data_IF_491210463033
#
_entry.id   IF_491210463033
#
_cell.length_a   1.000
_cell.length_b   1.000
_cell.length_c   1.000
_cell.angle_alpha   90.00
_cell.angle_beta   90.00
_cell.angle_gamma   90.00
#
_symmetry.space_group_name_H-M   'P 1'
#
loop_
_entity.id
_entity.type
_entity.pdbx_description
1 polymer ?
#
# COMPACT_ATOMS: atom_id res chain seq x y z
N UNK A 1 3.40 -13.77 2.66
CA UNK A 1 4.76 -12.77 3.28
C UNK A 1 4.25 -11.55 3.13
N UNK A 2 4.36 -10.61 4.26
CA UNK A 2 4.19 -9.34 4.26
C UNK A 2 5.53 -8.36 3.69
N UNK A 3 5.49 -7.64 2.84
CA UNK A 3 6.93 -7.08 2.31
C UNK A 3 6.59 -5.56 2.46
N UNK A 4 7.45 -4.94 3.65
CA UNK A 4 7.34 -3.43 3.98
C UNK A 4 8.82 -3.42 3.92
N UNK A 5 8.91 -1.23 4.15
CA UNK A 5 9.69 -0.77 4.08
C UNK A 5 9.49 0.45 3.66
N UNK A 6 10.35 1.62 4.19
CA UNK A 6 10.14 3.21 4.16
C UNK A 6 9.78 3.71 2.84
N UNK A 7 10.04 4.84 2.69
CA UNK A 7 10.01 5.40 0.90
C UNK A 7 11.46 5.23 0.81
N UNK A 8 11.53 4.75 -0.88
CA UNK A 8 13.01 5.05 -1.35
C UNK A 8 13.63 3.51 -0.40
N UNK A 9 13.48 2.55 -0.36
CA UNK A 9 14.21 1.72 0.42
C UNK A 9 14.59 0.38 -1.08
N UNK A 10 14.01 0.61 -1.90
CA UNK A 10 14.01 -0.39 -2.88
C UNK A 10 13.03 -1.73 -2.54
N UNK A 11 11.75 -1.36 -1.91
CA UNK A 11 10.61 -2.33 -1.57
C UNK A 11 10.11 -3.10 -3.11
N UNK A 12 10.02 -2.17 -4.52
CA UNK A 12 9.53 -2.38 -5.45
C UNK A 12 10.69 -3.57 -6.33
N UNK A 13 11.79 -3.22 -6.36
CA UNK A 13 12.58 -3.83 -6.74
C UNK A 13 12.80 -4.95 -5.94
N UNK A 14 12.87 -5.31 -4.73
CA UNK A 14 12.43 -6.39 -3.93
C UNK A 14 11.99 -7.56 -3.97
N UNK A 15 10.30 -6.63 -4.45
CA UNK A 15 8.98 -7.14 -4.80
C UNK A 15 9.54 -8.07 -6.43
N UNK A 16 10.36 -7.61 -7.13
CA UNK A 16 10.40 -7.77 -8.56
C UNK A 16 11.39 -9.07 -8.34
N UNK A 17 12.72 -9.33 -7.84
CA UNK A 17 13.00 -10.52 -7.07
C UNK A 17 12.16 -11.52 -6.69
N UNK A 18 11.40 -10.86 -6.01
CA UNK A 18 10.56 -12.28 -5.81
C UNK A 18 9.39 -12.71 -6.89
N UNK A 19 9.13 -12.08 -7.78
CA UNK A 19 8.60 -12.44 -8.92
C UNK A 19 9.31 -13.73 -9.54
N UNK A 20 10.97 -13.20 -9.95
CA UNK A 20 11.52 -14.18 -10.51
C UNK A 20 12.28 -15.41 -10.00
N UNK A 21 11.92 -15.61 -8.88
CA UNK A 21 11.33 -16.87 -7.96
C UNK A 21 10.35 -17.59 -7.58
N UNK A 22 9.51 -17.27 -8.84
CA UNK A 22 7.93 -17.73 -8.60
C UNK A 22 6.78 -17.68 -7.32
N UNK A 23 6.99 -16.19 -7.12
CA UNK A 23 6.44 -15.63 -6.23
C UNK A 23 5.30 -14.88 -6.95
N UNK A 24 3.95 -15.15 -6.31
CA UNK A 24 3.02 -13.93 -6.80
C UNK A 24 3.19 -12.59 -5.88
N UNK A 25 2.97 -11.26 -6.40
CA UNK A 25 2.93 -10.09 -5.78
C UNK A 25 1.38 -9.50 -6.12
N UNK A 26 1.40 -9.11 -4.77
CA UNK A 26 -0.26 -8.50 -4.92
C UNK A 26 0.55 -6.96 -4.20
N UNK A 27 -0.01 -6.02 -4.81
CA UNK A 27 0.88 -5.04 -4.90
C UNK A 27 -0.78 -3.64 -4.20
N UNK A 28 -0.97 -3.33 -2.70
CA UNK A 28 -1.95 -3.08 -1.68
C UNK A 28 -2.32 -1.59 -2.12
N UNK A 29 -1.42 -0.78 -3.17
CA UNK A 29 -1.57 0.67 -3.84
C UNK A 29 -2.00 0.29 -4.77
N UNK A 30 -1.78 -0.68 -5.86
CA UNK A 30 -2.06 -1.34 -7.11
C UNK A 30 -3.61 -1.36 -7.40
N UNK A 31 -4.02 -2.56 -6.14
CA UNK A 31 -5.01 -2.90 -5.71
C UNK A 31 -6.42 -1.86 -5.59
N UNK A 32 -5.45 -0.70 -4.73
CA UNK A 32 -6.62 0.25 -4.16
C UNK A 32 -7.18 1.21 -5.37
N UNK A 33 -6.36 1.44 -6.38
CA UNK A 33 -6.42 1.99 -7.87
C UNK A 33 -7.14 1.46 -8.39
N UNK A 34 -6.95 0.06 -8.70
CA UNK A 34 -7.69 -1.17 -9.69
C UNK A 34 -9.30 -0.68 -8.98
N UNK A 35 -9.64 -0.53 -7.60
CA UNK A 35 -10.72 -0.96 -7.17
C UNK A 35 -12.02 0.34 -7.47
N UNK A 36 -10.74 1.41 -6.77
CA UNK A 36 -11.56 3.08 -7.59
C UNK A 36 -11.83 3.50 -9.14
N UNK A 37 -11.13 2.41 -10.00
CA UNK A 37 -11.47 2.62 -11.06
C UNK A 37 -12.43 1.97 -12.00
N UNK A 38 -12.36 0.63 -11.18
CA UNK A 38 -13.19 -0.47 -11.62
C UNK A 38 -14.45 -1.32 -10.92
N UNK A 39 -14.12 -0.81 -9.52
CA UNK A 39 -15.52 -1.85 -8.86
C UNK A 39 -16.27 -0.65 -8.68
N UNK A 40 -17.56 -0.98 -9.63
CA UNK A 40 -18.83 0.53 -9.71
C UNK A 40 -19.44 0.26 -7.88
N UNK A 41 -19.67 -0.68 -7.60
CA UNK A 41 -20.15 -0.73 -5.62
C UNK A 41 -19.05 -0.07 -5.16
N UNK A 42 -17.88 -0.20 -4.90
CA UNK A 42 -17.19 0.89 -4.01
C UNK A 42 -17.58 2.27 -4.51
N UNK A 43 -17.50 2.43 -6.24
CA UNK A 43 -17.38 3.95 -6.28
C UNK A 43 -18.51 4.73 -6.29
N UNK A 44 -19.79 3.62 -6.13
CA UNK A 44 -20.81 4.29 -5.82
C UNK A 44 -21.43 4.54 -4.15
N UNK A 45 -20.36 3.48 -3.40
CA UNK A 45 -20.75 4.10 -2.31
C UNK A 45 -19.38 5.01 -1.41
N UNK A 46 -18.63 5.20 -2.10
CA UNK A 46 -17.80 5.91 -1.84
C UNK A 46 -18.64 7.62 -2.31
N UNK A 47 -19.00 7.91 -3.56
CA UNK A 47 -19.76 8.67 -3.84
C UNK A 47 -21.02 8.99 -3.05
N UNK A 48 -21.90 8.34 -2.53
CA UNK A 48 -22.69 8.57 -1.26
C UNK A 48 -21.77 8.96 -0.16
N UNK A 49 -21.18 8.19 0.42
CA UNK A 49 -20.07 8.87 1.62
C UNK A 49 -19.96 10.73 1.38
N UNK A 50 -19.26 10.86 0.11
CA UNK A 50 -18.44 11.94 -0.35
C UNK A 50 -18.50 12.72 -1.59
N UNK A 51 -20.12 13.07 -1.74
CA UNK A 51 -20.63 13.56 -2.66
C UNK A 51 -19.73 14.26 -3.97
N UNK A 52 -19.85 14.05 -5.02
CA UNK A 52 -19.17 14.83 -6.21
C UNK A 52 -17.42 14.00 -5.95
N UNK A 53 -16.95 12.90 -5.12
CA UNK A 53 -15.70 12.62 -5.99
C UNK A 53 -15.83 11.75 -6.83
N UNK A 54 -17.09 11.30 -7.56
CA UNK A 54 -17.24 10.45 -9.09
C UNK A 54 -16.81 11.37 -10.08
N UNK A 55 -16.18 10.91 -11.04
CA UNK A 55 -15.85 11.56 -12.11
C UNK A 55 -15.39 10.39 -13.16
N UNK A 56 -16.00 10.52 -14.37
CA UNK A 56 -16.33 9.82 -15.71
C UNK A 56 -16.09 7.76 -14.81
N UNK A 57 -16.96 7.69 -14.17
CA UNK A 57 -17.45 6.24 -12.95
C UNK A 57 -16.15 5.36 -12.50
N UNK A 58 -15.06 7.01 -12.17
CA UNK A 58 -14.14 6.21 -11.59
C UNK A 58 -13.96 7.28 -10.27
N UNK A 59 -13.47 7.43 -8.69
CA UNK A 59 -13.03 7.68 -8.13
C UNK A 59 -12.10 9.11 -8.30
N UNK A 60 -12.37 10.10 -8.22
CA UNK A 60 -11.91 11.37 -8.49
C UNK A 60 -11.02 11.32 -6.98
N UNK A 61 -9.75 10.65 -7.07
CA UNK A 61 -8.52 10.55 -5.62
C UNK A 61 -8.74 12.36 -4.81
N UNK A 62 -8.37 12.92 -5.62
CA UNK A 62 -8.14 14.67 -5.79
C UNK A 62 -9.02 15.30 -4.63
N UNK A 63 -10.06 15.26 -5.26
CA UNK A 63 -11.48 15.75 -4.51
C UNK A 63 -11.66 15.17 -3.62
N UNK A 64 -11.80 13.44 -3.52
CA UNK A 64 -11.90 12.47 -1.78
C UNK A 64 -10.59 13.21 -1.01
N UNK A 65 -9.51 13.03 -1.54
CA UNK A 65 -8.81 13.76 -0.86
C UNK A 65 -8.69 15.06 -0.23
N UNK A 66 -9.03 16.50 -0.85
CA UNK A 66 -9.29 17.73 -0.42
C UNK A 66 -10.66 17.74 0.80
N UNK A 67 -11.91 16.56 0.49
CA UNK A 67 -12.65 16.61 1.44
C UNK A 67 -12.36 15.80 3.00
N UNK A 68 -11.40 14.80 2.41
CA UNK A 68 -10.72 14.78 3.85
C UNK A 68 -9.93 15.37 4.39
N UNK A 69 -9.22 15.75 3.77
CA UNK A 69 -8.03 17.36 4.55
C UNK A 69 -9.07 18.01 5.23
N UNK A 70 -10.03 18.91 4.78
CA UNK A 70 -10.84 19.18 5.45
C UNK A 70 -11.90 18.47 6.83
N UNK A 71 -11.96 17.17 6.48
CA UNK A 71 -12.67 16.20 7.54
C UNK A 71 -11.83 15.25 7.82
N UNK A 72 -11.16 15.41 8.52
CA UNK A 72 -10.07 14.09 8.99
C UNK A 72 -10.89 13.00 9.75
N UNK A 73 -11.98 13.32 10.41
CA UNK A 73 -13.21 12.20 11.32
C UNK A 73 -13.53 11.29 10.16
N UNK A 74 -13.48 11.69 8.87
CA UNK A 74 -14.40 10.81 7.84
C UNK A 74 -13.19 9.49 6.88
N UNK A 75 -11.97 10.11 7.79
CA UNK A 75 -10.99 8.79 6.71
C UNK A 75 -11.62 6.83 7.56
N UNK A 76 -12.25 7.38 8.68
CA UNK A 76 -12.75 5.82 9.55
C UNK A 76 -13.78 5.32 8.24
N UNK A 77 -14.86 6.50 8.22
CA UNK A 77 -16.20 6.00 6.78
C UNK A 77 -15.51 5.27 5.93
N UNK A 78 -14.39 6.31 5.15
CA UNK A 78 -13.98 5.83 4.19
C UNK A 78 -13.24 4.60 4.06
N UNK A 79 -12.40 4.12 5.17
CA UNK A 79 -11.88 3.42 5.59
C UNK A 79 -12.50 1.77 5.54
N UNK A 80 -14.11 2.61 6.27
CA UNK A 80 -14.85 1.36 6.58
C UNK A 80 -15.61 0.33 5.25
N UNK A 81 -15.83 1.23 4.10
CA UNK A 81 -16.08 1.26 2.86
C UNK A 81 -14.56 0.08 1.71
N UNK A 82 -13.44 0.60 2.19
CA UNK A 82 -12.46 0.12 1.27
C UNK A 82 -11.58 -0.80 1.63
N UNK A 83 -11.87 -1.07 3.47
CA UNK A 83 -10.55 -2.23 4.01
C UNK A 83 -11.51 -3.45 3.99
N UNK A 84 -12.66 -3.91 3.83
CA UNK A 84 -13.28 -5.22 3.52
C UNK A 84 -13.27 -5.30 2.16
N UNK A 85 -12.76 -4.33 1.03
CA UNK A 85 -13.28 -4.98 -0.36
C UNK A 85 -11.92 -4.96 -0.92
N UNK A 86 -10.87 -4.44 -0.43
CA UNK A 86 -9.32 -4.79 -0.29
C UNK A 86 -8.60 -6.13 0.26
N UNK A 87 -9.56 -6.55 1.83
CA UNK A 87 -9.27 -7.47 1.85
C UNK A 87 -9.62 -8.90 0.96
N UNK A 88 -10.77 -8.90 0.09
CA UNK A 88 -10.98 -9.45 -0.56
C UNK A 88 -10.31 -9.98 -1.90
N UNK A 89 -10.38 -8.77 -2.56
CA UNK A 89 -9.33 -8.97 -3.77
C UNK A 89 -8.17 -9.60 -3.04
N UNK A 90 -7.74 -8.95 -2.04
CA UNK A 90 -6.30 -9.64 -1.65
C UNK A 90 -6.52 -11.35 -1.39
N UNK A 91 -7.68 -11.48 -0.74
CA UNK A 91 -7.67 -13.07 -0.67
C UNK A 91 -8.04 -13.67 -2.08
N UNK A 92 -8.89 -12.99 -3.25
CA UNK A 92 -8.93 -13.90 -4.31
C UNK A 92 -7.89 -14.15 -5.09
N UNK A 93 -7.08 -12.78 -4.88
CA UNK A 93 -5.56 -12.79 -5.37
C UNK A 93 -4.98 -14.50 -4.84
N UNK A 94 -5.03 -14.57 -3.63
CA UNK A 94 -3.86 -15.53 -3.14
C UNK A 94 -4.81 -17.06 -3.14
N UNK A 95 -5.82 -17.37 -3.39
CA UNK A 95 -6.56 -17.79 -3.92
C UNK A 95 -6.39 -18.58 -5.33
N UNK A 96 -6.26 -17.78 -6.65
CA UNK A 96 -5.74 -17.87 -7.44
C UNK A 96 -4.42 -18.49 -7.87
N UNK A 97 -3.39 -17.68 -7.05
CA UNK A 97 -1.70 -18.37 -7.28
C UNK A 97 -1.81 -19.51 -6.26
N UNK A 98 -2.91 -19.94 -5.19
CA UNK A 98 -3.03 -21.34 -4.88
C UNK A 98 -3.42 -22.33 -5.93
N UNK A 99 -4.50 -21.92 -6.47
CA UNK A 99 -4.75 -23.01 -8.00
C UNK A 99 -3.49 -22.64 -8.62
N UNK A 100 -3.25 -21.88 -9.02
CA UNK A 100 -1.57 -21.92 -10.52
C UNK A 100 -0.20 -22.54 -9.12
N UNK A 101 -0.61 -22.92 -8.36
CA UNK A 101 0.61 -23.93 -7.49
C UNK A 101 1.88 -22.72 -7.44
N UNK A 102 2.12 -21.59 -6.89
CA UNK A 102 2.74 -20.78 -7.43
C UNK A 102 3.51 -21.48 -5.71
N UNK A 103 4.83 -20.84 -5.38
CA UNK A 103 6.08 -21.08 -4.40
C UNK A 103 5.50 -19.92 -3.04
N UNK A 104 4.55 -19.02 -3.16
CA UNK A 104 3.32 -18.10 -2.09
C UNK A 104 3.79 -16.63 -2.68
N UNK A 105 2.96 -15.64 -2.16
CA UNK A 105 2.32 -14.92 -2.29
C UNK A 105 3.08 -13.88 -0.74
N UNK A 106 3.91 -12.47 -2.28
CA UNK A 106 4.47 -11.94 -1.16
C UNK A 106 3.14 -10.37 -1.31
N UNK A 107 2.89 -9.97 -0.13
CA UNK A 107 2.06 -8.76 -0.06
C UNK A 107 2.59 -7.46 0.03
N UNK A 108 2.61 -6.70 -1.12
CA UNK A 108 3.30 -5.30 -0.88
C UNK A 108 2.52 -4.13 -0.27
N UNK A 109 3.13 -3.98 1.15
CA UNK A 109 1.76 -3.24 1.72
C UNK A 109 2.74 -2.33 2.44
N UNK A 110 2.94 -1.07 1.71
CA UNK A 110 4.38 -0.21 2.13
C UNK A 110 3.36 0.63 3.85
N UNK A 111 2.64 0.09 4.69
CA UNK A 111 2.21 0.66 5.79
C UNK A 111 1.79 -0.35 6.43
N UNK A 112 2.13 -1.86 6.42
CA UNK A 112 2.23 -3.27 6.65
C UNK A 112 1.81 -3.00 8.27
N UNK A 113 3.16 -2.50 9.61
CA UNK A 113 3.11 -2.70 10.90
C UNK A 113 2.09 -1.27 11.32
N UNK A 114 1.76 -0.36 10.47
CA UNK A 114 1.01 1.14 11.23
C UNK A 114 -0.65 0.93 10.80
N UNK A 115 -0.89 -0.13 10.34
CA UNK A 115 -1.87 -1.07 9.80
C UNK A 115 -2.27 -1.99 10.43
N UNK A 116 -1.29 -2.54 11.20
CA UNK A 116 -1.89 -3.84 11.60
C UNK A 116 -1.53 -5.09 10.82
N UNK A 117 -1.27 -4.46 9.63
CA UNK A 117 -1.23 -5.69 8.48
C UNK A 117 -0.48 -7.21 8.72
N UNK A 118 0.28 -6.69 9.49
CA UNK A 118 1.38 -7.74 9.88
C UNK A 118 1.06 -9.45 10.65
N UNK A 119 -0.63 -9.11 11.40
CA UNK A 119 -1.69 -9.80 11.64
C UNK A 119 -2.18 -11.02 10.91
N UNK A 120 -1.98 -10.80 9.66
CA UNK A 120 -2.95 -11.27 7.79
C UNK A 120 -1.40 -11.84 7.68
N UNK A 121 -0.03 -12.39 7.80
CA UNK A 121 0.60 -12.66 6.81
C UNK A 121 1.37 -13.83 7.45
N UNK A 122 2.10 -14.53 7.23
CA UNK A 122 2.75 -15.59 7.79
C UNK A 122 4.52 -15.37 8.84
N UNK A 123 5.06 -14.66 7.85
CA UNK A 123 5.87 -13.32 7.71
C UNK A 123 6.11 -12.48 7.28
N UNK A 124 6.58 -11.69 8.05
CA UNK A 124 7.18 -10.16 7.50
C UNK A 124 8.54 -9.62 7.22
N UNK A 125 9.16 -8.91 6.32
CA UNK A 125 10.27 -8.60 5.43
C UNK A 125 9.62 -7.03 5.49
N UNK A 126 11.79 -6.91 6.15
CA UNK A 126 11.74 -5.13 6.11
C UNK A 126 12.42 -4.87 4.78
N UNK A 127 12.50 -4.13 4.06
CA UNK A 127 13.55 -3.56 2.84
C UNK A 127 14.32 -2.17 3.89
N UNK A 128 15.13 -2.26 3.94
CA UNK A 128 16.20 -1.08 4.68
C UNK A 128 17.03 -0.29 3.85
N UNK A 129 17.34 0.59 3.68
CA UNK A 129 18.54 1.38 3.30
C UNK A 129 19.04 2.48 4.08
N UNK A 130 20.25 2.93 3.93
CA UNK A 130 20.67 4.52 4.56
C UNK A 130 19.55 5.25 4.25
N UNK A 131 19.54 6.21 5.06
CA UNK A 131 18.96 7.98 4.64
C UNK A 131 19.05 8.41 3.73
N UNK A 132 20.36 8.55 3.15
CA UNK A 132 21.29 9.33 2.59
C UNK A 132 20.29 8.47 1.18
N UNK A 133 20.90 7.09 1.18
CA UNK A 133 20.16 6.85 -0.27
C UNK A 133 18.75 6.40 -0.49
N UNK A 134 17.78 6.87 0.39
CA UNK A 134 16.42 7.00 0.73
C UNK A 134 16.42 8.44 -0.35
N UNK A 135 17.04 9.42 0.21
CA UNK A 135 17.06 10.45 -0.16
C UNK A 135 17.22 11.16 -1.68
N UNK A 136 18.82 9.98 -1.97
CA UNK A 136 19.40 10.07 -3.12
C UNK A 136 17.66 9.68 -4.07
N UNK A 137 17.43 8.39 -3.99
CA UNK A 137 16.34 7.61 -4.83
C UNK A 137 15.33 8.46 -5.11
N UNK A 138 14.41 9.41 -3.81
CA UNK A 138 13.49 9.88 -3.86
C UNK A 138 13.34 11.31 -4.07
N UNK A 139 14.82 12.08 -3.84
CA UNK A 139 14.35 13.70 -4.05
C UNK A 139 15.10 13.73 -5.67
N UNK A 140 16.40 13.18 -5.90
CA UNK A 140 17.14 13.47 -6.83
C UNK A 140 17.13 12.87 -7.80
N UNK A 141 16.74 11.41 -7.86
CA UNK A 141 16.07 10.05 -9.19
C UNK A 141 14.53 10.31 -9.57
N UNK A 142 13.46 10.60 -8.64
CA UNK A 142 12.15 10.55 -8.52
C UNK A 142 11.69 12.17 -8.80
N UNK A 143 12.37 13.56 -8.77
CA UNK A 143 12.38 14.35 -8.72
C UNK A 143 10.77 14.88 -7.58
N UNK A 144 10.65 14.13 -6.49
CA UNK A 144 10.04 14.60 -5.32
C UNK A 144 10.61 15.47 -4.41
N UNK A 145 9.94 16.79 -4.22
CA UNK A 145 10.40 17.50 -3.28
C UNK A 145 10.80 17.27 -2.03
N UNK A 146 11.87 17.89 -1.47
CA UNK A 146 12.32 17.22 0.00
C UNK A 146 11.31 17.47 0.75
N UNK A 147 10.41 18.43 0.83
CA UNK A 147 9.07 18.34 1.85
C UNK A 147 8.37 17.54 1.98
N UNK A 148 7.76 16.85 0.60
CA UNK A 148 6.71 15.79 0.35
C UNK A 148 7.75 14.90 0.65
N UNK A 149 9.06 14.37 0.55
CA UNK A 149 9.76 13.54 1.21
C UNK A 149 9.63 13.04 2.85
N UNK A 150 10.02 14.24 3.58
CA UNK A 150 9.66 14.64 4.50
C UNK A 150 8.47 14.04 5.35
N UNK A 151 7.29 14.78 4.52
CA UNK A 151 6.12 14.80 5.33
C UNK A 151 5.73 12.63 4.76
N UNK A 152 6.03 12.07 3.82
CA UNK A 152 5.80 10.65 3.61
C UNK A 152 6.80 9.85 4.47
N UNK A 153 7.61 10.25 4.73
CA UNK A 153 8.73 9.39 5.56
C UNK A 153 7.94 9.63 7.12
N UNK A 154 7.39 11.21 7.58
CA UNK A 154 6.42 11.20 9.07
C UNK A 154 5.53 10.22 9.07
N UNK A 155 4.89 9.69 7.93
CA UNK A 155 3.61 8.70 7.79
C UNK A 155 4.00 7.58 8.32
N UNK A 156 4.89 7.18 7.82
CA UNK A 156 5.92 5.82 8.17
C UNK A 156 6.28 5.79 10.00
N UNK A 157 6.44 4.33 10.63
CA UNK A 157 6.58 3.68 11.38
C UNK A 157 8.28 3.69 11.24
N UNK A 158 9.13 4.57 12.32
CA UNK A 158 10.60 4.59 11.97
C UNK A 158 11.28 3.51 12.12
N UNK A 159 12.28 3.34 10.93
CA UNK A 159 12.67 1.83 10.26
C UNK A 159 13.04 0.80 11.77
N UNK A 160 13.71 1.88 12.75
CA UNK A 160 14.30 1.13 13.84
C UNK A 160 13.22 0.41 14.72
N UNK A 161 12.11 1.06 14.72
CA UNK A 161 10.55 0.38 15.26
C UNK A 161 10.13 -0.80 14.03
N UNK A 162 10.09 -0.86 12.88
CA UNK A 162 9.78 -1.50 12.22
C UNK A 162 11.04 -3.08 11.90
N UNK A 163 12.16 -2.56 12.29
CA UNK A 163 12.92 -3.85 12.50
C UNK A 163 12.52 -4.86 13.72
N UNK A 164 12.46 -3.95 14.78
CA UNK A 164 11.90 -5.08 16.18
C UNK A 164 10.53 -5.79 15.26
N UNK A 165 10.00 -5.66 14.88
CA UNK A 165 9.00 -6.65 14.59
C UNK A 165 8.99 -7.24 13.15
N UNK A 166 10.02 -7.15 12.33
CA UNK A 166 10.38 -7.98 11.37
C UNK A 166 10.35 -9.17 11.57
N UNK A 167 10.44 -11.03 10.89
CA UNK A 167 10.93 -11.45 10.70
C UNK A 167 12.22 -11.90 9.73
N UNK A 168 12.56 -11.05 9.06
CA UNK A 168 13.54 -11.15 7.59
C UNK A 168 13.85 -9.08 7.50
N UNK A 169 15.06 -8.83 7.18
CA UNK A 169 15.38 -7.64 6.59
C UNK A 169 16.40 -8.19 5.43
N UNK A 170 16.11 -7.10 4.54
CA UNK A 170 17.04 -6.89 3.27
C UNK A 170 17.89 -5.61 3.46
#
# INVERSE_FOLDING_TARGET
VGLTGSIGTGKSTTAAMFKEHDFGVYNADDAVHYIYENDLNVIDKIEELFPGTRENNKVNRKLLRNILNEQPEKFKKLESVVHPVTRQYQITYIEKLIEEKKFGCILDIPLLFETGGDRYVDASIVVIASEDKQRERVVDERQISMEVFNILKKQQMPDQEKLKKANFII
#
